data_IF_187053218649
#
_entry.id   IF_187053218649
#
_cell.length_a   1.000
_cell.length_b   1.000
_cell.length_c   1.000
_cell.angle_alpha   90.00
_cell.angle_beta   90.00
_cell.angle_gamma   90.00
#
_symmetry.space_group_name_H-M   'P 1'
#
loop_
_entity.id
_entity.type
_entity.pdbx_description
1 polymer ?
#
# COMPACT_ATOMS: atom_id res chain seq x y z
N UNK A 1 10.51 -5.09 4.38
CA UNK A 1 10.42 -5.62 2.91
C UNK A 1 8.89 -5.87 3.19
N UNK A 2 8.31 -5.03 1.33
CA UNK A 2 7.14 -5.61 1.04
C UNK A 2 6.98 -5.73 -0.33
N UNK A 3 6.24 -6.44 -0.76
CA UNK A 3 6.38 -6.89 -2.30
C UNK A 3 4.71 -6.93 -2.84
N UNK A 4 4.45 -7.27 -4.13
CA UNK A 4 3.04 -7.46 -4.89
C UNK A 4 2.30 -8.34 -3.86
N UNK A 5 1.27 -8.12 -3.95
CA UNK A 5 -0.05 -8.57 -3.00
C UNK A 5 0.17 -9.00 -1.07
N UNK A 6 1.32 -7.64 -1.01
CA UNK A 6 1.26 -7.69 0.76
C UNK A 6 0.31 -6.90 1.13
N UNK A 7 0.14 -7.28 2.28
CA UNK A 7 -0.94 -6.48 2.90
C UNK A 7 -0.46 -5.59 4.10
N UNK A 8 -0.85 -4.56 3.71
CA UNK A 8 -0.09 -3.23 4.55
C UNK A 8 -1.14 -2.50 5.18
N UNK A 9 -1.21 -2.07 7.11
CA UNK A 9 -1.96 -1.20 7.63
C UNK A 9 -1.47 0.00 7.54
N UNK A 10 -2.53 0.56 7.23
CA UNK A 10 -2.78 2.22 7.01
C UNK A 10 -2.14 3.09 7.88
N UNK A 11 -1.19 4.00 8.79
CA UNK A 11 -1.05 4.75 9.48
C UNK A 11 -1.35 6.31 9.48
N UNK A 12 -2.20 6.84 8.45
CA UNK A 12 -2.69 8.25 8.62
C UNK A 12 -3.87 8.53 8.37
N UNK A 13 -4.26 9.23 8.39
CA UNK A 13 -6.13 10.20 8.75
C UNK A 13 -6.76 9.85 7.68
N UNK A 14 -6.41 9.56 6.17
CA UNK A 14 -7.00 9.70 5.41
C UNK A 14 -8.84 8.52 5.32
N UNK A 15 -8.40 7.79 6.48
CA UNK A 15 -9.53 6.95 5.80
C UNK A 15 -9.47 5.16 6.00
N UNK A 16 -8.12 4.98 5.07
CA UNK A 16 -8.28 3.33 4.61
C UNK A 16 -7.45 3.02 5.85
N UNK A 17 -7.63 1.77 6.20
CA UNK A 17 -7.34 0.70 7.57
C UNK A 17 -6.34 -0.07 6.97
N UNK A 18 -6.56 -1.15 5.57
CA UNK A 18 -5.81 -2.35 5.25
C UNK A 18 -5.81 -1.89 3.51
N UNK A 19 -4.54 -1.97 3.11
CA UNK A 19 -4.27 -1.70 1.61
C UNK A 19 -3.63 -3.26 1.12
N UNK A 20 -3.57 -3.84 -0.14
CA UNK A 20 -2.76 -4.43 -0.38
C UNK A 20 -1.61 -4.39 -1.73
N UNK A 21 -0.29 -4.04 -1.86
CA UNK A 21 -0.04 -3.73 -2.53
C UNK A 21 -0.06 -4.24 -4.25
N UNK A 22 0.49 -3.57 -5.34
CA UNK A 22 0.02 -3.42 -6.82
C UNK A 22 1.42 -3.98 -7.35
N UNK A 23 1.88 -2.92 -6.81
CA UNK A 23 3.24 -2.51 -7.48
C UNK A 23 4.05 -1.63 -6.47
N UNK A 24 5.65 -2.11 -6.42
CA UNK A 24 6.69 -1.52 -6.04
C UNK A 24 7.05 -0.59 -7.11
N UNK A 25 7.21 1.00 -6.96
CA UNK A 25 7.73 1.14 -7.66
C UNK A 25 9.49 1.35 -7.97
N UNK A 26 10.17 1.22 -9.11
CA UNK A 26 11.64 1.68 -9.42
C UNK A 26 11.76 0.23 -10.65
N UNK A 27 10.59 0.27 -11.27
CA UNK A 27 10.59 -0.97 -12.86
C UNK A 27 10.06 -2.35 -12.33
N UNK A 28 10.67 -3.01 -13.65
CA UNK A 28 10.25 -4.27 -13.70
C UNK A 28 11.21 -5.26 -13.03
N UNK A 29 12.27 -4.40 -12.64
CA UNK A 29 13.41 -5.67 -12.04
C UNK A 29 13.35 -5.71 -10.22
N UNK A 30 12.70 -4.25 -9.81
CA UNK A 30 12.33 -4.33 -8.30
C UNK A 30 10.82 -5.68 -8.13
N UNK A 31 11.59 -6.28 -6.95
CA UNK A 31 10.63 -7.12 -6.33
C UNK A 31 10.01 -6.54 -4.88
N UNK A 32 11.27 -5.79 -4.13
CA UNK A 32 10.61 -5.83 -3.11
C UNK A 32 10.69 -4.27 -2.54
N UNK A 33 9.91 -3.48 -1.96
CA UNK A 33 10.26 -2.36 -1.24
C UNK A 33 10.39 -2.14 0.23
N UNK A 34 11.39 -1.22 0.37
CA UNK A 34 11.52 -1.10 1.81
C UNK A 34 11.11 0.10 2.73
N UNK A 35 11.38 0.97 3.80
CA UNK A 35 10.91 2.15 4.27
C UNK A 35 11.15 3.04 2.91
N UNK A 36 10.33 4.18 2.68
CA UNK A 36 10.29 5.33 2.24
C UNK A 36 10.27 4.98 0.09
N UNK A 37 10.17 3.89 0.55
CA UNK A 37 9.24 2.88 -1.02
C UNK A 37 8.08 3.41 -1.49
N UNK A 38 8.27 4.16 -2.73
CA UNK A 38 6.20 4.05 -2.88
C UNK A 38 6.25 3.17 -3.56
N UNK A 39 4.58 2.91 -3.80
CA UNK A 39 4.10 1.81 -3.87
C UNK A 39 2.54 2.20 -4.51
N UNK A 40 2.50 1.46 -5.61
CA UNK A 40 1.12 1.35 -5.78
C UNK A 40 0.11 0.54 -5.22
N UNK A 41 -0.63 0.67 -4.97
CA UNK A 41 -1.79 -0.19 -4.09
C UNK A 41 -3.35 -0.24 -4.07
N UNK A 42 -4.08 -0.96 -3.90
CA UNK A 42 -5.42 -1.05 -3.91
C UNK A 42 -6.40 -0.82 -2.08
N UNK A 43 -6.73 -0.46 -1.90
CA UNK A 43 -7.80 -0.25 -0.46
C UNK A 43 -8.65 -1.53 -0.58
N UNK A 44 -8.04 -2.42 0.53
CA UNK A 44 -8.97 -3.28 0.73
C UNK A 44 -10.49 -3.24 2.23
N UNK A 45 -10.01 -2.48 3.10
CA UNK A 45 -10.42 -1.82 3.99
C UNK A 45 -10.67 -0.27 4.01
N UNK A 46 -11.77 0.41 4.30
CA UNK A 46 -12.31 1.71 4.71
C UNK A 46 -13.02 2.19 5.93
N UNK A 47 -12.51 3.22 6.52
CA UNK A 47 -13.63 3.69 7.33
C UNK A 47 -14.96 4.31 6.62
N UNK A 48 -15.92 3.53 6.86
CA UNK A 48 -17.17 4.31 5.93
C UNK A 48 -17.16 5.77 6.22
N UNK A 49 -16.50 6.39 6.94
CA UNK A 49 -16.88 8.05 6.97
C UNK A 49 -15.12 8.69 6.39
N UNK A 50 -14.21 7.95 5.97
CA UNK A 50 -13.08 8.34 4.97
C UNK A 50 -13.40 8.86 4.35
N UNK A 51 -12.32 9.62 3.40
CA UNK A 51 -12.13 10.17 2.29
C UNK A 51 -11.90 9.86 1.20
N UNK A 52 -11.19 8.32 1.29
CA UNK A 52 -10.09 7.75 0.84
C UNK A 52 -11.23 7.08 -0.50
#
# INVERSE_FOLDING_TARGET
MIQTESRLKIADNTGAREILVINVMGGSVVKYGGIGDVVIATVKVASPQGSV
#
